data_IF_617741718255
#
_entry.id   IF_617741718255
#
_cell.length_a   1.000
_cell.length_b   1.000
_cell.length_c   1.000
_cell.angle_alpha   90.00
_cell.angle_beta   90.00
_cell.angle_gamma   90.00
#
_symmetry.space_group_name_H-M   'P 1'
#
loop_
_entity.id
_entity.type
_entity.pdbx_description
1 polymer ?
#
# COMPACT_ATOMS: atom_id res chain seq x y z
N UNK A 1 -17.27 11.76 -8.98
CA UNK A 1 -15.93 11.25 -8.13
C UNK A 1 -16.11 9.42 -8.11
N UNK A 2 -15.08 9.06 -7.72
CA UNK A 2 -14.53 7.60 -8.01
C UNK A 2 -13.61 6.97 -6.56
N UNK A 3 -14.17 6.13 -6.02
CA UNK A 3 -13.24 5.42 -4.84
C UNK A 3 -12.39 4.66 -5.48
N UNK A 4 -11.13 4.11 -5.61
CA UNK A 4 -10.15 3.15 -5.36
C UNK A 4 -9.57 2.73 -4.62
N UNK A 5 -9.63 0.99 -4.37
CA UNK A 5 -8.52 0.89 -3.11
C UNK A 5 -7.61 0.14 -4.25
N UNK A 6 -6.29 0.58 -3.16
CA UNK A 6 -5.12 0.01 -3.56
C UNK A 6 -4.99 -1.39 -2.98
N UNK A 7 -5.28 -2.09 -3.22
CA UNK A 7 -4.83 -3.73 -3.01
C UNK A 7 -2.97 -4.32 -3.07
N UNK A 8 -2.70 -4.62 -2.43
CA UNK A 8 -1.02 -5.18 -2.07
C UNK A 8 -1.02 -6.23 -1.81
N UNK A 9 -0.18 -7.43 -2.53
CA UNK A 9 0.12 -8.77 -1.76
C UNK A 9 2.06 -8.86 -2.28
N UNK A 10 2.60 -9.59 -1.48
CA UNK A 10 3.88 -9.87 -1.71
C UNK A 10 4.34 -11.45 -0.89
N UNK A 11 4.84 -12.27 -1.23
CA UNK A 11 5.69 -13.22 -0.56
C UNK A 11 6.63 -12.37 0.85
N UNK A 12 6.35 -13.18 1.40
CA UNK A 12 7.05 -12.19 2.89
C UNK A 12 7.53 -13.81 3.64
N UNK A 13 9.40 -13.66 3.82
CA UNK A 13 9.59 -14.68 4.45
C UNK A 13 10.51 -13.92 5.87
N UNK A 14 10.05 -14.43 7.01
CA UNK A 14 10.70 -13.45 8.22
C UNK A 14 10.05 -12.09 8.56
N UNK A 15 9.70 -11.58 7.40
CA UNK A 15 8.98 -10.46 7.71
C UNK A 15 7.63 -10.06 7.99
N UNK A 16 7.06 -9.40 8.14
CA UNK A 16 5.81 -8.80 8.91
C UNK A 16 5.57 -7.08 8.57
N UNK A 17 4.20 -6.68 8.12
CA UNK A 17 4.00 -4.97 8.54
C UNK A 17 4.49 -4.65 7.30
N UNK A 18 4.52 -5.06 6.08
CA UNK A 18 4.80 -4.00 4.97
C UNK A 18 4.12 -2.99 4.78
N UNK A 19 4.35 -1.99 4.84
CA UNK A 19 3.82 -0.78 4.64
C UNK A 19 4.68 0.24 4.18
N UNK A 20 4.41 1.67 3.60
CA UNK A 20 5.30 2.88 2.96
C UNK A 20 5.62 3.21 4.61
N UNK A 21 6.96 4.01 4.35
CA UNK A 21 7.47 4.57 5.61
C UNK A 21 6.90 5.56 6.48
N UNK A 22 5.92 6.40 5.48
CA UNK A 22 5.12 7.20 6.45
C UNK A 22 3.73 6.83 7.16
N UNK A 23 3.73 5.64 6.47
CA UNK A 23 2.16 4.85 7.12
C UNK A 23 1.31 4.45 5.66
N UNK A 24 0.06 3.70 6.00
CA UNK A 24 -0.93 4.12 5.55
C UNK A 24 -1.77 4.86 5.29
N UNK A 25 -1.79 6.08 6.50
CA UNK A 25 -3.00 6.93 6.56
C UNK A 25 -1.78 8.38 6.38
N UNK A 26 -1.10 8.80 5.82
CA UNK A 26 -0.81 10.04 5.69
C UNK A 26 -1.79 10.63 4.28
N UNK A 27 -1.84 11.85 5.32
CA UNK A 27 -3.01 12.99 4.11
C UNK A 27 -2.38 13.98 3.53
N UNK A 28 -1.47 14.00 3.28
CA UNK A 28 -0.24 15.08 3.27
C UNK A 28 -0.29 15.58 1.92
N UNK A 29 -0.48 14.93 0.93
CA UNK A 29 -0.37 14.92 -0.43
C UNK A 29 -1.57 14.87 -1.34
N UNK A 30 -2.73 15.49 -1.40
CA UNK A 30 -3.46 15.86 -2.59
C UNK A 30 -2.37 16.23 -3.96
N UNK A 31 -2.42 15.07 -4.90
CA UNK A 31 -2.39 15.04 -6.32
C UNK A 31 -2.87 16.11 -7.23
N UNK A 32 -2.52 17.33 -7.97
CA UNK A 32 -3.21 18.04 -8.43
C UNK A 32 -2.89 17.74 -9.85
N UNK A 33 -3.57 17.33 -10.61
CA UNK A 33 -3.38 16.70 -12.38
C UNK A 33 -4.11 18.00 -13.27
N UNK A 34 -3.25 17.90 -14.15
CA UNK A 34 -3.97 18.80 -15.39
C UNK A 34 -3.26 17.76 -16.78
N UNK A 35 -4.72 17.22 -17.35
CA UNK A 35 -4.17 16.72 -18.70
C UNK A 35 -3.64 17.54 -19.41
N UNK A 36 -2.69 16.61 -19.90
CA UNK A 36 -1.70 17.03 -21.12
C UNK A 36 -2.17 17.14 -22.08
N UNK A 37 -3.46 16.39 -22.84
CA UNK A 37 -4.04 16.52 -24.30
C UNK A 37 -5.30 17.40 -24.08
N UNK A 38 -5.90 17.68 -23.06
CA UNK A 38 -7.15 17.99 -23.68
C UNK A 38 -7.52 19.22 -22.35
N UNK A 39 -6.39 19.27 -21.66
CA UNK A 39 -6.09 20.36 -20.46
C UNK A 39 -7.51 20.10 -19.44
N UNK A 40 -7.97 19.17 -18.96
CA UNK A 40 -9.00 19.31 -17.84
C UNK A 40 -7.78 18.69 -16.60
N UNK A 41 -8.85 19.60 -15.65
CA UNK A 41 -8.22 19.49 -14.48
C UNK A 41 -8.89 18.01 -13.65
N UNK A 42 -8.08 17.49 -12.44
CA UNK A 42 -8.08 16.32 -11.66
C UNK A 42 -7.63 16.03 -10.70
N UNK A 43 -7.75 15.15 -9.72
CA UNK A 43 -7.47 15.21 -8.79
C UNK A 43 -7.09 14.08 -8.17
N UNK A 44 -6.21 13.31 -7.10
CA UNK A 44 -6.38 11.57 -6.37
C UNK A 44 -6.26 12.08 -4.89
N UNK A 45 -6.43 12.05 -4.12
CA UNK A 45 -6.58 12.47 -2.74
C UNK A 45 -6.65 11.09 -2.14
N UNK A 46 -6.01 10.52 -1.26
CA UNK A 46 -5.52 9.52 -0.19
C UNK A 46 -7.07 9.27 1.03
N UNK A 47 -7.35 8.77 1.22
CA UNK A 47 -8.41 9.06 2.57
C UNK A 47 -8.23 8.20 3.58
N UNK A 48 -7.38 8.81 4.84
CA UNK A 48 -6.80 8.05 5.79
C UNK A 48 -8.07 7.39 6.55
N UNK A 49 -7.11 6.07 7.07
CA UNK A 49 -7.43 5.35 8.22
C UNK A 49 -8.50 4.17 7.45
N UNK A 50 -7.75 4.28 6.14
CA UNK A 50 -8.59 3.00 5.47
C UNK A 50 -7.53 1.63 5.16
N UNK A 51 -6.45 2.11 4.72
CA UNK A 51 -4.94 1.14 4.64
C UNK A 51 -5.29 0.28 6.19
N UNK A 52 -4.24 -0.90 5.82
CA UNK A 52 -3.68 -1.82 6.38
C UNK A 52 -2.48 -2.32 6.32
N UNK A 53 -1.25 -2.52 6.70
CA UNK A 53 -0.01 -3.32 6.62
C UNK A 53 -0.28 -4.89 5.86
N UNK A 54 0.55 -5.20 5.07
CA UNK A 54 0.81 -6.70 5.01
C UNK A 54 1.21 -7.05 5.94
N UNK A 55 0.45 -8.46 6.61
CA UNK A 55 1.10 -8.96 7.62
C UNK A 55 1.47 -10.68 6.76
N UNK A 56 2.22 -11.22 7.85
CA UNK A 56 2.71 -12.15 7.22
C UNK A 56 1.85 -13.60 6.65
N UNK A 57 1.04 -13.33 7.51
CA UNK A 57 -0.42 -14.39 7.94
C UNK A 57 -1.48 -14.09 6.73
N UNK A 58 -0.98 -12.72 5.76
CA UNK A 58 -1.80 -12.71 4.48
C UNK A 58 -1.57 -13.04 3.80
N UNK A 59 0.30 -12.97 3.59
CA UNK A 59 0.96 -12.98 2.70
C UNK A 59 1.29 -14.94 2.60
N UNK A 60 1.15 -15.57 3.77
CA UNK A 60 1.51 -16.39 3.69
C UNK A 60 -0.44 -17.16 3.33
N UNK A 61 -1.64 -16.68 2.82
CA UNK A 61 -2.85 -17.03 2.34
C UNK A 61 -2.73 -16.56 0.69
N UNK A 62 -1.76 -16.59 0.29
CA UNK A 62 -1.48 -15.15 -1.02
C UNK A 62 -2.58 -14.04 -1.20
N UNK A 63 -3.05 -14.18 0.10
CA UNK A 63 -4.10 -12.70 0.51
C UNK A 63 -3.17 -10.73 0.32
N UNK A 64 -3.87 -10.29 -0.73
CA UNK A 64 -3.62 -9.07 -0.65
C UNK A 64 -4.48 -8.32 0.49
N UNK A 65 -3.90 -7.25 0.77
CA UNK A 65 -4.07 -6.12 1.90
C UNK A 65 -4.68 -4.93 0.91
N UNK A 66 -5.40 -4.34 1.90
CA UNK A 66 -5.98 -2.82 1.66
C UNK A 66 -5.29 -2.01 2.35
N UNK A 67 -3.92 -1.53 1.56
CA UNK A 67 -2.87 -0.63 1.56
C UNK A 67 -3.86 0.93 1.21
N UNK A 68 -4.43 1.05 0.95
CA UNK A 68 -4.57 3.01 0.65
C UNK A 68 -6.43 2.91 -0.12
N UNK A 69 -6.98 3.85 0.28
CA UNK A 69 -7.92 3.91 -0.68
C UNK A 69 -7.80 5.23 -0.79
N UNK A 70 -8.30 5.65 -2.33
CA UNK A 70 -8.32 7.02 -3.05
C UNK A 70 -9.88 7.74 -3.25
N UNK A 71 -10.01 8.79 -3.69
CA UNK A 71 -10.78 9.95 -3.79
C UNK A 71 -10.55 10.35 -5.32
N UNK A 72 -10.56 9.84 -6.30
CA UNK A 72 -10.68 10.01 -7.71
C UNK A 72 -11.31 10.77 -8.55
N UNK A 73 -10.91 11.71 -8.87
CA UNK A 73 -11.91 13.07 -9.96
C UNK A 73 -11.19 13.05 -11.22
N UNK A 74 -11.65 12.31 -12.63
CA UNK A 74 -10.86 12.85 -13.64
C UNK A 74 -10.07 11.90 -14.09
N UNK A 75 -9.32 11.34 -13.26
CA UNK A 75 -8.18 10.19 -13.33
C UNK A 75 -8.74 8.67 -12.95
N UNK A 76 -8.12 7.75 -13.59
CA UNK A 76 -8.77 6.20 -12.99
C UNK A 76 -6.61 6.05 -12.83
N UNK A 77 -6.57 5.29 -11.70
CA UNK A 77 -5.44 4.91 -11.29
C UNK A 77 -5.36 3.69 -12.27
N UNK A 78 -4.07 3.21 -13.08
CA UNK A 78 -4.21 1.65 -13.70
C UNK A 78 -3.21 0.79 -13.58
N UNK A 79 -2.18 1.42 -12.56
CA UNK A 79 -1.26 0.87 -11.85
C UNK A 79 0.05 1.40 -10.90
N UNK A 80 0.71 0.52 -10.15
CA UNK A 80 1.01 0.84 -9.18
C UNK A 80 2.73 0.26 -8.66
N UNK A 81 3.75 1.49 -9.12
CA UNK A 81 5.02 1.34 -8.44
C UNK A 81 5.79 1.33 -7.23
N UNK A 82 6.48 0.27 -6.93
CA UNK A 82 6.53 0.14 -5.35
C UNK A 82 7.82 1.33 -4.80
N UNK A 83 8.62 1.20 -5.75
CA UNK A 83 9.77 1.85 -5.64
C UNK A 83 10.64 1.73 -4.50
N UNK A 84 11.37 2.45 -4.08
CA UNK A 84 11.78 3.04 -2.49
C UNK A 84 10.80 3.76 -1.26
N UNK A 85 11.10 3.36 -0.07
CA UNK A 85 10.47 4.04 0.57
C UNK A 85 9.50 3.49 1.48
N UNK A 86 9.79 1.99 1.64
CA UNK A 86 9.04 0.99 2.13
C UNK A 86 9.39 0.99 3.22
N UNK A 87 8.48 0.13 4.39
CA UNK A 87 9.52 -0.36 5.77
C UNK A 87 8.16 -1.57 6.05
N UNK A 88 9.26 -2.70 6.82
CA UNK A 88 8.78 -4.07 7.63
C UNK A 88 9.39 -4.29 8.65
N UNK A 89 8.87 -5.06 9.62
CA UNK A 89 9.35 -5.59 10.66
C UNK A 89 9.59 -6.88 10.52
N UNK A 90 11.17 -7.84 10.97
CA UNK A 90 11.21 -9.23 11.18
C UNK A 90 9.39 -9.69 12.34
N UNK A 91 9.68 -11.21 11.85
CA UNK A 91 8.59 -12.12 12.91
C UNK A 91 9.20 -11.32 14.38
N UNK A 92 10.25 -10.71 14.60
CA UNK A 92 11.22 -10.73 16.07
C UNK A 92 11.06 -9.10 16.53
N UNK A 93 10.33 -8.31 15.61
CA UNK A 93 9.95 -6.87 15.53
C UNK A 93 11.33 -5.95 15.43
N UNK A 94 12.21 -6.69 14.52
CA UNK A 94 13.50 -6.03 14.31
C UNK A 94 12.98 -4.64 13.07
N UNK A 95 13.06 -3.66 13.19
CA UNK A 95 12.83 -2.67 11.87
C UNK A 95 13.67 -3.22 10.97
N UNK A 96 13.00 -2.93 9.60
CA UNK A 96 13.72 -2.41 8.10
C UNK A 96 13.11 -1.61 7.06
N UNK A 97 14.00 -0.75 6.73
CA UNK A 97 13.94 -0.35 5.24
C UNK A 97 13.90 -0.62 4.35
N UNK A 98 13.20 -0.91 3.60
CA UNK A 98 13.23 -1.83 2.49
C UNK A 98 12.78 -0.71 0.82
N UNK A 99 13.62 -1.28 0.15
CA UNK A 99 13.49 -0.67 -1.42
C UNK A 99 13.37 -1.67 -2.02
N UNK A 100 11.77 -1.29 -2.95
CA UNK A 100 11.70 -2.40 -3.88
C UNK A 100 11.07 -1.89 -5.13
N UNK A 101 12.44 -1.35 -5.76
CA UNK A 101 12.82 -0.87 -6.86
C UNK A 101 13.18 -2.02 -8.13
N UNK A 102 14.19 -2.97 -7.26
CA UNK A 102 14.12 -4.00 -7.27
C UNK A 102 13.32 -5.65 -7.67
N UNK A 103 11.86 -4.96 -6.95
CA UNK A 103 10.61 -6.01 -6.80
C UNK A 103 11.05 -7.21 -6.07
N UNK A 104 12.21 -7.02 -5.32
CA UNK A 104 12.78 -8.46 -4.35
C UNK A 104 13.84 -7.64 -3.44
N UNK A 105 13.54 -8.37 -2.14
CA UNK A 105 14.67 -7.37 -0.73
C UNK A 105 14.89 -8.78 -0.29
N UNK A 106 16.53 -8.89 0.03
CA UNK A 106 16.95 -10.01 1.45
C UNK A 106 17.59 -9.05 2.55
N UNK A 107 17.94 -9.66 3.50
CA UNK A 107 18.90 -9.50 4.35
C UNK A 107 18.68 -10.44 6.07
N UNK A 108 19.38 -10.20 6.71
CA UNK A 108 19.68 -11.14 7.56
C UNK A 108 19.31 -10.33 9.34
N UNK A 109 18.44 -10.75 9.89
CA UNK A 109 18.21 -10.24 11.28
C UNK A 109 19.33 -10.67 12.15
N UNK A 110 20.10 -10.33 12.78
CA UNK A 110 20.69 -10.61 14.05
C UNK A 110 20.78 -10.89 15.15
N UNK A 111 19.17 -9.78 15.72
CA UNK A 111 18.61 -10.33 16.84
C UNK A 111 17.28 -11.77 16.39
N UNK A 112 16.90 -11.86 15.39
CA UNK A 112 15.86 -13.10 15.59
C UNK A 112 17.10 -14.20 14.94
N UNK A 113 18.09 -14.20 14.55
CA UNK A 113 19.17 -15.05 14.20
C UNK A 113 18.27 -15.91 13.07
N UNK A 114 17.65 -15.02 12.32
CA UNK A 114 16.75 -15.68 11.00
C UNK A 114 16.76 -14.68 9.20
N UNK A 115 17.44 -15.67 8.26
CA UNK A 115 16.67 -14.33 7.07
C UNK A 115 15.14 -13.39 7.51
N UNK A 116 15.58 -12.72 6.00
CA UNK A 116 14.25 -11.93 5.85
C UNK A 116 14.09 -11.55 4.64
N UNK A 117 12.85 -11.90 4.12
CA UNK A 117 13.04 -11.84 2.02
C UNK A 117 11.87 -11.62 2.35
N UNK A 118 11.43 -10.33 0.68
CA UNK A 118 9.94 -9.97 0.82
C UNK A 118 10.53 -10.64 -1.20
N UNK A 119 9.30 -10.77 -1.86
CA UNK A 119 9.30 -11.30 -3.42
C UNK A 119 7.88 -11.26 -3.86
N UNK A 120 7.77 -11.41 -5.34
CA UNK A 120 6.65 -11.34 -5.83
C UNK A 120 5.62 -10.41 -5.51
N UNK A 121 5.95 -9.18 -5.41
CA UNK A 121 4.53 -8.11 -5.02
C UNK A 121 4.12 -7.72 -6.40
N UNK A 122 2.75 -7.58 -5.77
CA UNK A 122 2.07 -7.55 -6.48
C UNK A 122 0.97 -6.37 -6.27
N UNK A 123 0.91 -5.73 -7.12
CA UNK A 123 -0.45 -4.26 -6.73
C UNK A 123 -1.70 -4.56 -7.66
N UNK A 124 -2.72 -4.08 -7.26
CA UNK A 124 -3.98 -4.09 -7.72
C UNK A 124 -5.15 -2.89 -7.48
N UNK A 125 -5.73 -2.65 -8.35
CA UNK A 125 -6.88 -1.03 -7.89
C UNK A 125 -8.16 -1.86 -7.91
N UNK A 126 -8.78 -1.55 -7.18
CA UNK A 126 -10.27 -1.72 -7.73
C UNK A 126 -11.66 -0.78 -7.03
N UNK A 127 -12.16 -0.26 -7.90
CA UNK A 127 -13.18 0.47 -7.05
C UNK A 127 -13.87 0.09 -6.31
N UNK A 128 -13.92 0.78 -5.05
CA UNK A 128 -15.12 0.62 -4.01
C UNK A 128 -15.80 1.99 -4.02
N UNK A 129 -17.20 1.08 -3.24
CA UNK A 129 -18.00 2.42 -2.36
C UNK A 129 -18.64 2.59 -1.20
N UNK A 130 -18.28 4.32 -0.99
CA UNK A 130 -18.39 4.99 0.49
C UNK A 130 -19.73 4.65 1.20
N UNK A 131 -19.62 3.87 2.16
CA UNK A 131 -20.47 3.65 2.84
C UNK A 131 -20.76 4.22 4.37
N UNK A 132 -21.62 4.57 4.72
CA UNK A 132 -21.60 5.61 6.11
C UNK A 132 -22.85 4.52 6.94
N UNK A 133 -22.38 3.87 8.03
CA UNK A 133 -23.75 4.13 8.94
C UNK A 133 -22.55 4.57 10.84
N UNK A 134 -23.78 4.70 11.43
CA UNK A 134 -23.25 5.81 12.95
C UNK A 134 -22.27 6.36 12.57
N UNK A 135 -21.83 7.20 11.84
CA UNK A 135 -20.77 7.97 11.77
C UNK A 135 -19.30 7.51 11.57
N UNK A 136 -19.04 6.14 11.16
CA UNK A 136 -18.07 5.60 10.69
C UNK A 136 -18.16 5.34 9.18
N UNK A 137 -17.36 5.48 8.67
CA UNK A 137 -17.19 5.54 7.21
C UNK A 137 -16.70 4.41 6.90
N UNK A 138 -16.62 3.40 5.87
CA UNK A 138 -15.96 2.32 5.08
C UNK A 138 -16.38 2.59 3.54
N UNK A 139 -14.86 2.10 2.83
CA UNK A 139 -15.35 1.64 1.44
C UNK A 139 -15.27 -0.05 1.42
N UNK A 140 -16.32 -0.67 0.47
CA UNK A 140 -16.70 -1.65 -0.06
C UNK A 140 -16.76 -1.52 -1.44
#
# INVERSE_FOLDING_TARGET
MVYYALLVGAELDGLTNLQPSGGCDDPSFPYYLKCKLCGRDGTIVMIPGQGTPLTIEQSQKEEKTCLMVFDCRGYEPVEFSFGAGWKAESVHGTPFEIDCSEDEFSEYDEKGECPVELSKLQSTFKVVKKHEKGGKTRFV
#
